data_IF_522792438942
#
_entry.id   IF_522792438942
#
_cell.length_a   1.000
_cell.length_b   1.000
_cell.length_c   1.000
_cell.angle_alpha   90.00
_cell.angle_beta   90.00
_cell.angle_gamma   90.00
#
_symmetry.space_group_name_H-M   'P 1'
#
loop_
_entity.id
_entity.type
_entity.pdbx_description
1 polymer ?
#
# COMPACT_ATOMS: atom_id res chain seq x y z
N UNK A 1 37.82 2.52 27.14
CA UNK A 1 36.46 2.75 27.31
C UNK A 1 36.23 1.62 26.49
N UNK A 2 35.01 1.14 27.26
CA UNK A 2 34.99 -0.04 27.15
C UNK A 2 33.00 0.08 26.47
N UNK A 3 33.14 -0.45 25.32
CA UNK A 3 31.95 -0.58 24.81
C UNK A 3 30.78 -1.64 25.78
N UNK A 4 29.94 -0.86 26.18
CA UNK A 4 28.77 -1.37 27.05
C UNK A 4 28.08 -2.27 26.01
N UNK A 5 28.51 -3.73 26.11
CA UNK A 5 27.98 -5.02 25.97
C UNK A 5 26.43 -5.12 26.14
N UNK A 6 25.75 -4.21 25.33
CA UNK A 6 23.71 -4.34 25.30
C UNK A 6 23.38 -5.76 25.14
N UNK A 7 23.10 -6.72 26.12
CA UNK A 7 23.13 -8.42 25.86
C UNK A 7 21.94 -8.52 25.17
N UNK A 8 21.31 -7.37 24.65
CA UNK A 8 20.08 -7.85 23.81
C UNK A 8 20.04 -7.76 22.47
N UNK A 9 21.69 -7.26 22.10
CA UNK A 9 21.83 -7.21 20.36
C UNK A 9 21.30 -5.65 19.75
N UNK A 10 20.43 -4.84 20.70
CA UNK A 10 19.60 -3.54 20.17
C UNK A 10 20.14 -2.66 19.90
N UNK A 11 20.13 -2.03 18.82
CA UNK A 11 21.43 -1.09 18.38
C UNK A 11 20.41 0.07 19.10
N UNK A 12 21.05 0.92 20.07
CA UNK A 12 20.63 1.97 20.74
C UNK A 12 19.89 3.06 19.67
N UNK A 13 18.57 3.56 20.09
CA UNK A 13 17.89 4.23 19.31
C UNK A 13 18.41 5.55 18.52
N UNK A 14 19.42 6.49 19.51
CA UNK A 14 20.16 7.13 19.22
C UNK A 14 21.41 6.92 18.01
N UNK A 15 21.78 5.99 17.90
CA UNK A 15 22.44 5.47 17.32
C UNK A 15 22.36 5.29 15.58
N UNK A 16 21.08 5.21 15.59
CA UNK A 16 20.58 5.17 14.07
C UNK A 16 20.82 6.01 12.98
N UNK A 17 21.24 6.65 11.74
CA UNK A 17 21.48 7.13 11.28
C UNK A 17 20.92 7.51 9.84
N UNK A 18 20.29 8.64 9.21
CA UNK A 18 19.54 8.53 8.00
C UNK A 18 19.93 7.86 6.98
N UNK A 19 18.99 6.58 6.72
CA UNK A 19 19.55 6.03 5.65
C UNK A 19 19.38 4.54 6.02
N UNK A 20 19.53 4.38 7.36
CA UNK A 20 19.05 3.41 8.17
C UNK A 20 18.05 2.71 8.22
N UNK A 21 18.15 1.51 8.27
CA UNK A 21 16.89 0.53 8.33
C UNK A 21 16.32 0.15 9.66
N UNK A 22 15.37 0.13 10.05
CA UNK A 22 14.64 -0.47 11.56
C UNK A 22 14.27 -1.81 11.58
N UNK A 23 13.73 -2.73 12.20
CA UNK A 23 12.85 -3.69 12.25
C UNK A 23 13.04 -3.98 13.91
N UNK A 24 11.47 -4.60 14.12
CA UNK A 24 11.16 -5.02 15.49
C UNK A 24 10.63 -6.38 15.12
N UNK A 25 9.89 -6.51 16.63
CA UNK A 25 8.99 -7.93 16.39
C UNK A 25 7.65 -7.06 17.41
N UNK A 26 6.68 -7.45 16.65
CA UNK A 26 5.08 -7.08 17.48
C UNK A 26 4.90 -8.71 17.69
N UNK A 27 4.43 -8.60 19.17
CA UNK A 27 3.72 -9.82 20.12
C UNK A 27 2.37 -9.85 19.18
N UNK A 28 1.65 -10.74 20.00
CA UNK A 28 -0.29 -10.64 19.48
C UNK A 28 -0.58 -9.54 20.07
N UNK A 29 0.08 -9.32 21.54
CA UNK A 29 -0.72 -8.05 22.17
C UNK A 29 -0.22 -6.92 21.87
N UNK A 30 0.01 -6.65 20.38
CA UNK A 30 0.65 -5.43 20.19
C UNK A 30 1.83 -4.89 20.80
N UNK A 31 2.96 -5.54 21.78
CA UNK A 31 3.84 -5.25 22.35
C UNK A 31 4.85 -5.51 21.35
N UNK A 32 5.84 -4.33 21.47
CA UNK A 32 7.49 -4.31 21.06
C UNK A 32 8.33 -4.66 20.86
N UNK A 33 9.18 -5.88 20.99
CA UNK A 33 10.67 -6.51 20.96
C UNK A 33 11.44 -6.68 20.33
N UNK A 34 12.66 -6.70 20.40
CA UNK A 34 14.21 -6.57 19.96
C UNK A 34 14.17 -5.39 18.62
N UNK A 35 13.94 -4.67 19.07
CA UNK A 35 14.33 -3.33 18.47
C UNK A 35 16.12 -2.79 18.03
N UNK A 36 15.86 -3.30 16.59
CA UNK A 36 17.60 -3.72 16.28
C UNK A 36 17.46 -2.64 14.35
N UNK A 37 18.66 -2.47 14.08
CA UNK A 37 18.69 -1.57 12.60
C UNK A 37 19.15 -3.51 11.89
N UNK A 38 18.77 -2.95 10.53
CA UNK A 38 18.92 -4.02 9.75
C UNK A 38 18.95 -3.32 8.33
N UNK A 39 19.54 -4.16 7.92
CA UNK A 39 20.23 -3.81 6.29
C UNK A 39 18.40 -3.45 5.28
N UNK A 40 18.48 -2.73 4.80
CA UNK A 40 17.39 -2.05 4.38
C UNK A 40 17.22 -3.21 2.93
N UNK A 41 18.05 -4.07 2.90
CA UNK A 41 17.63 -4.69 1.56
C UNK A 41 16.82 -6.04 2.08
N UNK A 42 17.13 -6.27 3.06
CA UNK A 42 15.83 -6.92 3.95
C UNK A 42 14.99 -6.92 4.61
N UNK A 43 14.37 -7.55 5.22
CA UNK A 43 13.11 -6.91 6.31
C UNK A 43 12.89 -6.26 7.05
N UNK A 44 12.37 -5.07 7.11
CA UNK A 44 12.27 -4.28 7.88
C UNK A 44 11.09 -2.95 8.07
N UNK A 45 10.58 -2.13 9.36
CA UNK A 45 9.53 -1.87 9.35
C UNK A 45 9.58 -0.13 9.23
N UNK A 46 10.49 0.25 8.83
CA UNK A 46 11.19 1.52 9.52
C UNK A 46 12.43 1.81 8.71
N UNK A 47 12.32 3.00 7.49
CA UNK A 47 13.54 3.54 6.88
C UNK A 47 13.95 5.27 7.53
N UNK A 48 15.20 5.17 8.16
CA UNK A 48 15.19 7.06 8.67
C UNK A 48 15.65 7.48 7.70
N UNK A 49 14.67 8.95 7.49
CA UNK A 49 14.95 9.78 6.50
C UNK A 49 15.28 10.86 7.22
N UNK A 50 15.16 11.53 8.14
CA UNK A 50 16.05 12.69 9.14
C UNK A 50 15.73 12.53 10.27
N UNK A 51 16.60 13.01 11.20
CA UNK A 51 16.89 13.16 12.60
C UNK A 51 16.56 14.51 12.97
N UNK A 52 15.92 14.85 14.25
CA UNK A 52 15.76 16.08 14.23
C UNK A 52 16.04 15.90 15.78
N UNK A 53 16.73 16.96 16.95
CA UNK A 53 16.61 17.46 17.89
C UNK A 53 15.69 18.11 18.43
N UNK A 54 14.75 17.94 18.99
CA UNK A 54 13.57 18.95 19.78
C UNK A 54 14.15 19.59 21.38
N UNK A 55 15.61 19.41 21.68
CA UNK A 55 15.91 20.20 22.39
C UNK A 55 15.79 21.62 21.95
N UNK A 56 17.04 21.84 20.41
CA UNK A 56 16.83 23.03 19.92
C UNK A 56 15.19 23.39 19.19
N UNK A 57 14.21 22.71 19.39
CA UNK A 57 13.19 23.79 19.27
C UNK A 57 12.58 24.64 19.22
N UNK A 58 12.08 25.65 19.00
CA UNK A 58 12.07 27.05 18.93
C UNK A 58 11.27 27.55 20.21
N UNK A 59 10.96 26.58 20.72
CA UNK A 59 10.31 27.03 22.39
C UNK A 59 10.75 26.64 23.79
N UNK A 60 10.20 26.30 24.78
CA UNK A 60 10.90 25.74 25.62
C UNK A 60 9.40 24.35 26.21
N UNK A 61 8.85 23.91 24.67
CA UNK A 61 7.89 22.81 25.61
C UNK A 61 8.60 21.47 25.33
N UNK A 62 10.07 21.24 24.88
CA UNK A 62 10.92 19.86 25.08
C UNK A 62 11.81 20.56 26.06
N UNK A 63 12.05 21.09 26.98
CA UNK A 63 12.72 21.66 28.13
C UNK A 63 12.97 20.44 28.63
N UNK A 64 13.85 20.04 29.97
CA UNK A 64 14.86 18.93 30.49
C UNK A 64 13.45 18.23 31.32
N UNK A 65 12.42 19.19 32.08
CA UNK A 65 10.97 17.98 32.72
C UNK A 65 10.26 18.17 32.00
N UNK A 66 10.26 17.97 30.65
CA UNK A 66 9.11 17.92 29.62
C UNK A 66 8.38 16.76 29.66
N UNK A 67 7.33 16.45 29.60
CA UNK A 67 6.46 14.90 29.07
C UNK A 67 7.30 14.90 27.67
N UNK A 68 7.15 13.39 27.34
CA UNK A 68 6.65 13.08 26.01
C UNK A 68 5.49 13.73 25.26
N UNK A 69 5.55 13.88 24.10
CA UNK A 69 4.52 14.76 23.44
C UNK A 69 3.55 13.30 23.17
N UNK A 70 2.17 14.01 23.00
CA UNK A 70 0.58 12.77 22.90
C UNK A 70 1.30 12.17 21.49
N UNK A 71 -0.07 11.77 20.99
CA UNK A 71 -0.31 11.03 19.47
C UNK A 71 -0.57 12.55 19.03
N UNK A 72 -1.43 13.60 19.09
CA UNK A 72 -1.80 14.31 18.66
C UNK A 72 -0.56 15.11 18.26
N UNK A 73 -0.34 15.97 19.80
CA UNK A 73 1.01 16.73 19.10
C UNK A 73 2.22 15.78 18.46
N UNK A 74 2.71 14.26 18.20
CA UNK A 74 3.51 13.45 17.34
C UNK A 74 3.01 13.93 16.24
N UNK A 75 1.87 13.57 15.53
CA UNK A 75 1.06 13.83 14.20
C UNK A 75 1.53 15.50 13.80
N UNK A 76 1.67 16.50 14.65
CA UNK A 76 1.92 18.16 14.49
C UNK A 76 3.14 17.70 13.79
N UNK A 77 4.29 17.64 14.86
CA UNK A 77 5.66 17.92 14.98
C UNK A 77 6.01 16.58 13.64
N UNK A 78 5.58 15.47 13.57
CA UNK A 78 5.49 15.03 12.10
C UNK A 78 5.38 15.73 11.13
N UNK A 79 4.31 16.53 10.57
CA UNK A 79 3.92 17.74 9.61
C UNK A 79 5.13 18.63 9.40
N UNK A 80 5.64 19.11 10.54
CA UNK A 80 6.32 20.44 10.71
C UNK A 80 7.68 20.12 10.83
N UNK A 81 8.08 19.02 11.38
CA UNK A 81 9.53 18.67 11.22
C UNK A 81 10.14 17.57 9.97
N UNK A 82 8.67 16.47 9.82
CA UNK A 82 9.43 15.05 8.94
C UNK A 82 9.05 15.42 7.96
N UNK A 83 7.99 15.80 7.26
CA UNK A 83 7.56 15.92 5.77
C UNK A 83 8.70 16.40 5.23
N UNK A 84 8.92 17.54 4.70
CA UNK A 84 9.95 18.31 3.42
C UNK A 84 11.22 17.50 3.97
N UNK A 85 11.64 17.30 5.15
CA UNK A 85 13.13 16.64 4.76
C UNK A 85 12.63 14.56 4.17
N UNK A 86 11.52 14.34 4.87
CA UNK A 86 11.49 13.05 3.86
C UNK A 86 11.56 13.16 2.46
N UNK A 87 10.26 14.19 2.09
CA UNK A 87 10.29 14.00 0.57
C UNK A 87 11.63 14.18 -0.34
N UNK A 88 12.06 15.37 0.39
CA UNK A 88 13.64 15.51 -0.09
C UNK A 88 14.74 14.33 -0.15
N UNK A 89 14.88 13.17 0.61
CA UNK A 89 15.48 12.09 0.95
C UNK A 89 14.76 11.44 -0.24
N UNK A 90 13.95 11.24 -0.32
CA UNK A 90 12.83 10.46 -1.14
C UNK A 90 13.05 11.25 -2.50
N UNK A 91 14.04 12.16 -2.92
CA UNK A 91 14.13 13.14 -4.02
C UNK A 91 12.69 13.13 -4.87
N UNK A 92 11.17 13.50 -3.99
CA UNK A 92 9.91 13.73 -4.45
C UNK A 92 9.09 12.20 -4.36
N UNK A 93 9.93 11.53 -4.44
CA UNK A 93 9.39 10.16 -4.83
C UNK A 93 8.46 9.44 -3.82
N UNK A 94 7.57 10.14 -3.62
CA UNK A 94 6.50 9.91 -2.51
C UNK A 94 5.35 10.27 -2.59
N UNK A 95 4.53 9.16 -2.96
CA UNK A 95 2.92 9.01 -2.97
C UNK A 95 2.16 9.25 -1.13
N UNK A 96 1.19 9.70 -0.90
CA UNK A 96 1.21 10.19 0.38
C UNK A 96 -0.54 9.25 0.50
N UNK A 97 -1.01 9.20 -0.24
CA UNK A 97 -2.25 8.29 -0.91
C UNK A 97 -2.26 7.07 -0.78
N UNK A 98 -0.69 6.34 -1.00
CA UNK A 98 -0.32 4.88 -1.02
C UNK A 98 0.52 4.47 -0.08
N UNK A 99 1.29 3.18 -0.58
CA UNK A 99 1.71 2.36 0.21
C UNK A 99 2.32 2.99 1.32
N UNK A 100 3.30 3.94 1.11
CA UNK A 100 4.62 5.03 2.40
C UNK A 100 3.46 5.44 2.77
N UNK A 101 3.77 5.79 4.20
CA UNK A 101 3.75 6.89 4.78
C UNK A 101 5.28 7.49 6.24
N UNK A 102 4.97 8.55 6.48
CA UNK A 102 6.29 9.41 7.01
C UNK A 102 5.29 9.24 8.55
N UNK A 103 6.07 8.66 9.44
CA UNK A 103 6.51 8.35 10.69
C UNK A 103 7.33 8.77 11.60
N UNK A 104 6.85 9.75 12.93
CA UNK A 104 8.23 9.73 13.65
C UNK A 104 8.15 8.99 15.06
N UNK A 105 9.61 8.50 15.08
CA UNK A 105 9.75 8.09 16.78
C UNK A 105 10.32 8.61 17.74
N UNK A 106 10.17 8.54 18.65
CA UNK A 106 10.43 9.06 19.41
C UNK A 106 11.16 8.40 20.54
N UNK A 107 12.43 8.61 21.40
CA UNK A 107 12.79 8.15 22.58
C UNK A 107 12.02 6.93 23.43
N UNK A 108 12.61 5.88 24.09
CA UNK A 108 11.54 5.58 25.28
C UNK A 108 11.39 6.39 26.12
N UNK A 109 10.66 5.94 27.09
CA UNK A 109 10.22 6.82 28.22
C UNK A 109 11.68 7.06 28.76
N UNK A 110 12.22 6.19 29.15
CA UNK A 110 13.32 5.94 30.62
C UNK A 110 14.77 7.38 29.63
N UNK A 111 14.88 6.75 27.61
CA UNK A 111 15.49 7.95 27.32
C UNK A 111 15.40 9.13 27.33
N UNK A 112 14.16 9.39 27.07
CA UNK A 112 13.27 10.82 27.56
C UNK A 112 13.53 11.78 28.54
N UNK A 113 13.02 10.34 29.45
CA UNK A 113 13.54 10.99 31.15
C UNK A 113 15.12 11.56 31.48
N UNK A 114 15.97 10.87 30.85
CA UNK A 114 17.52 10.97 31.00
C UNK A 114 17.83 11.81 29.87
N UNK A 115 17.00 12.64 28.85
CA UNK A 115 17.36 13.88 28.56
C UNK A 115 17.17 13.89 26.88
N UNK A 116 16.98 12.72 26.75
CA UNK A 116 17.42 12.41 25.29
C UNK A 116 16.03 12.90 24.11
N UNK A 117 16.53 13.66 23.39
CA UNK A 117 15.09 14.66 22.32
C UNK A 117 15.33 13.92 21.50
N UNK A 118 15.97 13.01 20.91
CA UNK A 118 15.76 13.03 19.10
C UNK A 118 14.55 12.45 18.45
N UNK A 119 14.28 12.61 17.79
CA UNK A 119 13.01 12.32 16.70
C UNK A 119 13.59 11.98 16.16
N UNK A 120 13.14 10.54 15.41
CA UNK A 120 13.34 10.02 14.24
C UNK A 120 12.01 10.43 13.02
N UNK A 121 12.46 10.80 11.98
CA UNK A 121 11.49 10.63 10.60
C UNK A 121 11.68 9.76 9.73
N UNK A 122 10.94 9.03 9.88
CA UNK A 122 11.04 8.26 8.72
C UNK A 122 9.81 7.47 7.69
N UNK A 123 10.40 6.79 6.97
CA UNK A 123 8.58 5.82 6.14
C UNK A 123 8.92 4.20 6.76
N UNK A 124 7.53 4.32 6.72
CA UNK A 124 6.63 2.84 7.03
C UNK A 124 5.64 2.64 5.97
N UNK A 125 5.11 1.42 5.74
CA UNK A 125 3.69 1.15 5.70
C UNK A 125 3.02 0.16 6.76
N UNK A 126 2.09 0.55 6.22
CA UNK A 126 1.13 0.62 8.28
C UNK A 126 -0.13 -0.70 7.25
N UNK A 127 -0.62 -1.42 8.00
CA UNK A 127 -1.79 -2.41 7.58
C UNK A 127 -3.01 -1.23 8.13
N UNK A 128 -4.13 -2.25 8.07
CA UNK A 128 -5.41 -1.73 8.47
C UNK A 128 -5.59 -1.15 9.82
N UNK A 129 -4.85 -1.26 10.32
CA UNK A 129 -5.02 -0.72 12.01
C UNK A 129 -4.05 0.52 12.06
N UNK A 130 -3.04 0.67 11.31
CA UNK A 130 -1.97 1.38 11.31
C UNK A 130 -0.75 1.08 11.74
N UNK A 131 -0.31 -0.57 12.27
CA UNK A 131 0.56 -0.85 12.35
C UNK A 131 1.41 -1.15 11.94
N UNK A 132 3.42 -1.14 11.62
CA UNK A 132 4.02 -0.98 10.73
C UNK A 132 4.25 -2.28 10.13
N UNK A 133 4.00 -2.70 8.62
CA UNK A 133 4.32 -3.89 8.34
C UNK A 133 5.96 -3.89 7.80
N UNK A 134 6.18 -5.28 7.52
CA UNK A 134 7.47 -5.80 7.15
C UNK A 134 7.49 -5.18 5.71
N UNK A 135 8.69 -4.40 4.80
CA UNK A 135 8.91 -4.44 3.81
C UNK A 135 10.25 -4.42 3.51
N UNK A 136 10.63 -4.69 2.13
CA UNK A 136 12.12 -5.23 1.87
C UNK A 136 12.67 -3.87 0.83
N UNK A 137 13.96 -4.24 0.73
CA UNK A 137 14.37 -2.72 0.17
C UNK A 137 14.46 -1.36 -0.16
N UNK A 138 14.90 -0.45 -0.17
CA UNK A 138 15.36 1.24 0.33
C UNK A 138 13.17 1.97 -0.34
N UNK A 139 12.84 2.22 0.32
CA UNK A 139 11.84 2.89 0.09
C UNK A 139 11.69 4.04 -1.64
N UNK A 140 13.03 4.63 -1.49
CA UNK A 140 13.20 5.18 -2.99
C UNK A 140 13.03 4.04 -3.85
N UNK A 141 13.12 2.93 -4.13
CA UNK A 141 13.64 2.14 -5.25
C UNK A 141 12.47 1.30 -5.15
N UNK A 142 11.01 1.30 -4.36
CA UNK A 142 10.12 0.93 -4.49
C UNK A 142 9.00 1.26 -5.30
N UNK A 143 7.90 0.60 -6.05
CA UNK A 143 7.04 0.68 -6.50
C UNK A 143 5.75 1.38 -5.10
N UNK A 144 5.34 2.79 -4.77
CA UNK A 144 4.19 3.41 -4.09
C UNK A 144 2.83 2.86 -4.58
N UNK A 145 2.61 2.11 -5.12
CA UNK A 145 1.23 1.66 -5.29
C UNK A 145 1.27 0.56 -4.48
N UNK A 146 -0.36 0.77 -3.92
CA UNK A 146 -1.34 0.04 -3.50
C UNK A 146 -1.66 -0.98 -4.51
N UNK A 147 -1.75 -2.18 -3.62
CA UNK A 147 -2.12 -3.15 -5.35
C UNK A 147 -2.26 -4.40 -4.39
N UNK A 148 -3.88 -5.13 -4.87
CA UNK A 148 -4.33 -6.08 -4.72
C UNK A 148 -3.83 -7.04 -5.61
N UNK A 149 -3.61 -8.80 -4.97
CA UNK A 149 -3.31 -9.87 -5.67
C UNK A 149 -4.29 -10.61 -6.50
N UNK A 150 -3.65 -10.99 -7.61
CA UNK A 150 -4.65 -12.32 -8.27
C UNK A 150 -5.37 -12.97 -7.42
N UNK A 151 -6.98 -13.08 -7.60
CA UNK A 151 -7.85 -13.63 -6.61
C UNK A 151 -8.19 -13.17 -5.35
N UNK A 152 -8.06 -11.84 -4.88
CA UNK A 152 -8.32 -10.93 -3.92
C UNK A 152 -9.72 -10.51 -4.14
N UNK A 153 -10.78 -10.44 -3.31
CA UNK A 153 -12.33 -9.34 -3.50
C UNK A 153 -11.74 -8.96 -2.64
N UNK A 154 -12.50 -7.56 -3.11
CA UNK A 154 -12.27 -6.00 -2.56
C UNK A 154 -13.80 -5.74 -1.99
N UNK A 155 -13.93 -5.31 -1.09
CA UNK A 155 -15.38 -4.68 -0.82
C UNK A 155 -14.88 -2.84 -1.24
N UNK A 156 -15.56 -2.31 -1.29
CA UNK A 156 -15.75 -0.99 -1.54
C UNK A 156 -16.52 -0.20 -0.62
N UNK A 157 -16.51 0.09 0.57
CA UNK A 157 -16.99 1.44 1.80
C UNK A 157 -17.43 2.59 1.23
N UNK A 158 -18.29 3.02 2.12
CA UNK A 158 -18.82 4.08 1.48
C UNK A 158 -18.21 5.58 1.56
N UNK A 159 -17.11 5.01 2.30
CA UNK A 159 -15.80 6.62 1.60
C UNK A 159 -15.07 6.31 0.40
N UNK A 160 -15.33 5.07 -1.03
CA UNK A 160 -15.02 4.64 -1.64
C UNK A 160 -13.45 4.60 -1.27
N UNK A 161 -13.60 3.56 -0.15
CA UNK A 161 -11.74 3.02 -0.12
C UNK A 161 -12.56 1.72 -0.20
N UNK A 162 -11.68 0.88 -0.64
CA UNK A 162 -11.18 -0.93 -0.84
C UNK A 162 -10.60 -1.41 0.01
N UNK A 163 -10.69 -2.41 0.31
CA UNK A 163 -10.41 -3.84 1.55
C UNK A 163 -10.93 -5.10 0.88
N UNK A 164 -9.99 -5.56 1.21
CA UNK A 164 -9.58 -7.20 0.84
C UNK A 164 -10.66 -7.91 2.06
N UNK A 165 -11.48 -8.60 1.37
CA UNK A 165 -12.70 -9.59 2.26
C UNK A 165 -12.15 -10.95 1.86
N UNK A 166 -12.58 -11.85 2.32
CA UNK A 166 -13.34 -13.50 2.40
C UNK A 166 -14.05 -12.76 0.95
N UNK A 167 -13.77 -14.04 -0.41
CA UNK A 167 -14.64 -13.49 -1.36
C UNK A 167 -16.02 -14.87 -1.00
N UNK A 168 -15.94 -15.23 -0.03
CA UNK A 168 -17.41 -15.41 0.33
C UNK A 168 -18.40 -14.76 1.00
N UNK A 169 -17.53 -13.30 1.17
CA UNK A 169 -18.09 -12.57 1.83
C UNK A 169 -19.05 -11.65 1.06
N UNK A 170 -19.53 -10.91 1.01
CA UNK A 170 -19.71 -9.44 -0.12
C UNK A 170 -18.34 -8.66 -0.43
N UNK A 171 -18.55 -8.46 -1.76
CA UNK A 171 -17.47 -7.88 -2.49
C UNK A 171 -17.84 -7.31 -3.81
N UNK A 172 -16.87 -6.48 -4.14
CA UNK A 172 -16.99 -5.78 -5.54
C UNK A 172 -16.20 -5.59 -6.82
N UNK A 173 -15.08 -6.38 -6.61
CA UNK A 173 -14.23 -6.41 -7.00
C UNK A 173 -13.61 -7.91 -7.21
N UNK A 174 -12.97 -8.46 -7.68
CA UNK A 174 -12.35 -9.47 -8.28
C UNK A 174 -10.98 -9.17 -8.81
N UNK A 175 -10.04 -9.34 -8.08
CA UNK A 175 -8.63 -9.02 -8.82
C UNK A 175 -8.33 -9.86 -9.45
N UNK A 176 -7.35 -9.93 -10.74
CA UNK A 176 -7.57 -11.01 -11.60
C UNK A 176 -5.80 -10.57 -12.19
N UNK A 177 -5.13 -9.36 -11.97
CA UNK A 177 -3.65 -9.07 -12.53
C UNK A 177 -3.34 -7.99 -11.61
N UNK A 178 -1.94 -8.05 -11.53
CA UNK A 178 -1.42 -6.69 -10.78
C UNK A 178 -0.22 -6.31 -12.17
N UNK A 179 -0.12 -5.42 -12.87
CA UNK A 179 0.32 -4.30 -14.17
C UNK A 179 1.02 -3.79 -13.49
N UNK A 180 2.47 -3.52 -14.06
CA UNK A 180 3.53 -2.89 -13.68
C UNK A 180 3.74 -1.70 -14.72
N UNK A 181 3.44 -0.63 -14.90
CA UNK A 181 3.11 0.54 -15.85
C UNK A 181 4.78 0.80 -15.90
N UNK A 182 5.57 0.66 -15.63
CA UNK A 182 7.04 1.32 -15.77
C UNK A 182 7.67 1.42 -17.42
N UNK A 183 7.11 -0.63 -17.52
CA UNK A 183 8.38 -0.68 -18.37
C UNK A 183 7.60 -0.30 -19.80
N UNK A 184 6.10 0.27 -19.53
CA UNK A 184 5.24 0.54 -20.51
C UNK A 184 5.33 1.80 -21.31
N UNK A 185 5.97 2.50 -20.06
CA UNK A 185 6.12 3.85 -20.21
C UNK A 185 7.40 4.51 -19.30
N UNK A 186 8.44 3.86 -20.28
CA UNK A 186 9.88 3.79 -19.70
C UNK A 186 9.71 5.51 -19.41
N UNK A 187 9.27 6.55 -19.97
CA UNK A 187 9.66 8.16 -20.41
C UNK A 187 8.68 8.83 -20.20
N UNK A 188 8.29 10.06 -19.39
CA UNK A 188 7.68 10.57 -19.03
C UNK A 188 6.78 9.92 -18.24
N UNK A 189 5.23 10.93 -17.68
CA UNK A 189 3.78 10.41 -17.25
C UNK A 189 2.87 9.98 -18.27
N UNK A 190 2.43 8.80 -18.26
CA UNK A 190 1.84 8.32 -19.21
C UNK A 190 0.14 9.37 -19.60
N UNK A 191 -0.53 9.66 -19.89
CA UNK A 191 -2.16 10.26 -19.69
C UNK A 191 -3.02 9.20 -19.07
N UNK A 192 -3.98 9.33 -18.59
CA UNK A 192 -5.12 8.61 -18.29
C UNK A 192 -5.57 7.77 -19.78
N UNK A 193 -5.38 8.19 -20.91
CA UNK A 193 -6.08 7.78 -22.00
C UNK A 193 -4.80 7.03 -22.61
N UNK A 194 -3.54 7.02 -22.85
CA UNK A 194 -2.41 6.06 -22.98
C UNK A 194 -2.48 4.77 -21.89
N UNK A 195 -3.06 5.35 -20.39
CA UNK A 195 -2.92 4.24 -19.88
C UNK A 195 -4.29 3.45 -20.13
N UNK A 196 -5.51 3.76 -20.52
CA UNK A 196 -6.46 3.08 -20.49
C UNK A 196 -6.26 2.40 -22.13
N UNK A 197 -5.47 2.80 -22.84
CA UNK A 197 -5.66 2.12 -24.02
C UNK A 197 -4.80 0.85 -23.94
N UNK A 198 -3.65 1.08 -23.13
CA UNK A 198 -3.25 -0.10 -22.98
C UNK A 198 -3.99 -0.93 -21.99
N UNK A 199 -4.36 -0.91 -20.84
CA UNK A 199 -4.87 -1.70 -19.83
C UNK A 199 -6.25 -2.08 -20.82
N UNK A 200 -6.99 -1.56 -21.54
CA UNK A 200 -8.41 -2.41 -21.90
C UNK A 200 -7.80 -3.74 -22.80
N UNK A 201 -6.94 -4.10 -23.33
CA UNK A 201 -6.45 -4.98 -24.02
C UNK A 201 -5.65 -6.32 -22.78
N UNK A 202 -4.93 -5.92 -22.37
CA UNK A 202 -4.17 -6.51 -20.61
C UNK A 202 -5.57 -6.76 -19.33
N UNK A 203 -6.34 -5.95 -20.16
CA UNK A 203 -6.95 -6.53 -18.59
C UNK A 203 -8.43 -6.92 -19.21
N UNK A 204 -8.54 -7.27 -20.39
CA UNK A 204 -9.49 -8.46 -20.95
C UNK A 204 -8.73 -9.27 -20.95
N UNK A 205 -7.64 -9.62 -21.40
CA UNK A 205 -7.02 -10.77 -21.45
C UNK A 205 -6.07 -11.39 -20.25
N UNK A 206 -6.13 -10.73 -19.03
CA UNK A 206 -6.29 -11.22 -17.92
C UNK A 206 -7.39 -11.83 -17.40
N UNK A 207 -8.61 -11.19 -17.58
CA UNK A 207 -9.85 -12.18 -17.20
C UNK A 207 -10.46 -13.28 -17.67
N UNK A 208 -9.79 -13.48 -19.62
CA UNK A 208 -9.83 -14.43 -20.10
C UNK A 208 -9.14 -15.39 -19.30
N UNK A 209 -7.87 -15.75 -18.94
CA UNK A 209 -6.48 -16.23 -18.04
C UNK A 209 -7.09 -16.30 -17.12
N UNK A 210 -7.30 -15.78 -16.16
CA UNK A 210 -8.12 -15.89 -14.69
C UNK A 210 -9.04 -17.02 -15.09
N UNK A 211 -10.03 -16.73 -15.60
CA UNK A 211 -11.41 -17.41 -15.64
C UNK A 211 -11.28 -18.57 -16.34
N UNK A 212 -10.01 -19.26 -17.21
CA UNK A 212 -9.49 -19.81 -18.02
C UNK A 212 -10.29 -20.15 -19.10
N UNK A 213 -10.62 -19.38 -19.75
CA UNK A 213 -10.94 -19.15 -20.99
C UNK A 213 -12.04 -17.81 -21.74
N UNK A 214 -12.12 -17.11 -22.94
CA UNK A 214 -13.12 -16.51 -23.15
C UNK A 214 -14.59 -16.96 -22.77
N UNK A 215 -14.80 -18.33 -23.14
CA UNK A 215 -16.42 -18.23 -22.72
C UNK A 215 -16.51 -18.63 -21.12
N UNK A 216 -15.63 -19.41 -20.66
CA UNK A 216 -15.94 -18.84 -19.01
C UNK A 216 -15.78 -16.85 -18.54
N UNK A 217 -15.62 -16.40 -19.08
CA UNK A 217 -15.36 -14.61 -19.26
C UNK A 217 -17.11 -14.19 -19.73
N UNK A 218 -17.37 -14.68 -20.84
CA UNK A 218 -18.64 -14.36 -21.42
C UNK A 218 -20.01 -14.95 -20.39
N UNK A 219 -19.64 -16.00 -20.17
CA UNK A 219 -20.47 -16.58 -19.17
C UNK A 219 -20.86 -16.28 -17.77
N UNK A 220 -20.00 -15.51 -17.33
CA UNK A 220 -19.72 -15.07 -15.83
C UNK A 220 -20.50 -13.95 -16.04
N UNK A 221 -20.85 -13.10 -17.04
CA UNK A 221 -21.16 -11.59 -17.21
C UNK A 221 -20.65 -10.26 -16.42
N UNK A 222 -19.18 -10.69 -16.54
CA UNK A 222 -18.50 -10.15 -15.34
C UNK A 222 -17.65 -9.27 -16.72
N UNK A 223 -17.08 -8.38 -15.95
CA UNK A 223 -16.63 -7.01 -16.84
C UNK A 223 -15.17 -6.60 -16.82
N UNK A 224 -14.39 -6.60 -17.49
CA UNK A 224 -13.00 -6.19 -17.31
C UNK A 224 -12.99 -4.76 -16.37
N UNK A 225 -12.44 -4.51 -15.35
CA UNK A 225 -12.29 -2.77 -14.95
C UNK A 225 -10.92 -2.78 -14.51
N UNK A 226 -10.08 -1.71 -14.20
CA UNK A 226 -9.26 -1.32 -14.26
C UNK A 226 -8.90 -0.05 -13.54
N UNK A 227 -7.80 0.38 -12.17
CA UNK A 227 -7.39 1.52 -12.23
C UNK A 227 -6.55 1.94 -13.00
N UNK A 228 -6.33 3.56 -12.68
CA UNK A 228 -5.13 4.24 -13.56
C UNK A 228 -4.69 4.79 -12.49
N UNK A 229 -3.27 5.93 -13.13
CA UNK A 229 -2.26 6.20 -12.39
C UNK A 229 -2.43 7.75 -12.72
N UNK A 230 -3.14 8.75 -12.11
CA UNK A 230 -2.81 10.36 -11.95
C UNK A 230 -1.74 10.53 -12.01
N UNK A 231 -1.15 11.82 -12.59
CA UNK A 231 0.26 12.30 -12.52
C UNK A 231 0.66 12.69 -11.62
N UNK A 232 0.21 12.85 -10.24
CA UNK A 232 0.82 12.89 -9.08
C UNK A 232 1.14 12.18 -8.41
N UNK A 233 0.61 10.73 -8.73
CA UNK A 233 0.60 9.06 -8.05
C UNK A 233 1.80 8.62 -8.98
N UNK A 234 1.98 9.29 -10.49
CA UNK A 234 2.83 8.69 -11.57
C UNK A 234 4.37 9.59 -10.59
N UNK A 235 4.44 11.07 -10.61
CA UNK A 235 5.60 11.31 -10.04
C UNK A 235 5.89 11.25 -8.54
N UNK A 236 5.64 11.15 -7.81
CA UNK A 236 5.09 10.31 -6.32
C UNK A 236 5.87 8.93 -6.56
N UNK A 237 6.06 8.41 -7.58
CA UNK A 237 6.72 6.99 -8.07
C UNK A 237 5.85 5.53 -7.86
N UNK A 238 4.59 5.87 -7.82
CA UNK A 238 3.42 4.33 -8.03
C UNK A 238 3.72 4.38 -9.50
N UNK A 239 3.29 3.28 -9.81
CA UNK A 239 3.86 2.64 -10.99
C UNK A 239 2.94 1.41 -11.70
N UNK A 240 2.01 0.68 -10.30
CA UNK A 240 1.64 -0.48 -10.55
C UNK A 240 -0.05 -0.24 -10.46
N UNK A 241 -0.87 -1.27 -11.17
CA UNK A 241 -2.57 -1.19 -11.34
C UNK A 241 -3.03 -2.23 -11.13
N UNK A 242 -4.28 -2.04 -10.96
CA UNK A 242 -4.80 -4.45 -10.86
C UNK A 242 -5.74 -3.99 -12.07
N UNK A 243 -5.95 -4.94 -12.75
CA UNK A 243 -7.06 -4.95 -13.21
C UNK A 243 -8.19 -6.69 -12.66
N UNK A 244 -9.03 -6.00 -12.50
CA UNK A 244 -10.51 -6.90 -11.87
C UNK A 244 -11.41 -6.96 -12.43
N UNK A 245 -12.35 -8.02 -12.35
CA UNK A 245 -13.39 -7.98 -12.68
C UNK A 245 -14.75 -7.55 -11.81
N UNK A 246 -15.92 -6.84 -12.73
CA UNK A 246 -16.81 -6.27 -11.79
C UNK A 246 -18.01 -6.73 -12.64
N UNK A 247 -19.08 -6.19 -11.98
CA UNK A 247 -20.68 -5.98 -12.94
C UNK A 247 -21.16 -4.61 -12.74
N UNK A 248 -21.16 -3.85 -13.72
CA UNK A 248 -21.29 -2.63 -13.40
C UNK A 248 -23.32 -2.30 -13.61
N UNK A 249 -23.57 -1.64 -12.54
CA UNK A 249 -25.06 -1.56 -12.09
C UNK A 249 -25.68 -0.68 -13.24
N UNK A 250 -27.01 -0.35 -13.33
CA UNK A 250 -27.73 0.50 -13.83
C UNK A 250 -27.42 2.13 -13.39
N UNK A 251 -27.41 2.18 -12.24
CA UNK A 251 -26.83 3.11 -12.14
C UNK A 251 -25.85 3.72 -11.74
N UNK A 252 -24.05 2.77 -12.56
CA UNK A 252 -23.09 3.27 -12.53
C UNK A 252 -22.23 2.93 -11.18
N UNK A 253 -22.60 2.15 -10.33
CA UNK A 253 -21.77 1.70 -9.61
C UNK A 253 -21.53 -0.11 -9.53
N UNK A 254 -21.22 -0.41 -8.80
CA UNK A 254 -20.98 -2.21 -9.19
C UNK A 254 -21.97 -2.89 -8.36
N UNK A 255 -22.17 -3.88 -8.89
CA UNK A 255 -23.18 -5.02 -8.01
C UNK A 255 -22.10 -5.83 -7.09
N UNK A 256 -23.28 -6.16 -6.32
CA UNK A 256 -22.54 -6.77 -5.47
C UNK A 256 -22.02 -8.49 -5.87
N UNK A 257 -20.75 -8.85 -5.73
CA UNK A 257 -20.82 -10.69 -5.90
C UNK A 257 -20.67 -10.96 -4.34
N UNK A 258 -20.56 -12.15 -4.68
CA UNK A 258 -20.71 -12.96 -3.40
C UNK A 258 -19.74 -14.60 -3.95
N UNK A 259 -18.60 -14.89 -3.29
CA UNK A 259 -18.06 -16.18 -4.09
C UNK A 259 -17.37 -15.98 -5.19
N UNK A 260 -16.25 -16.77 -5.92
CA UNK A 260 -15.49 -16.16 -6.81
C UNK A 260 -15.77 -16.86 -7.73
N UNK A 261 -15.52 -15.85 -9.22
CA UNK A 261 -16.40 -16.22 -10.24
C UNK A 261 -15.48 -17.24 -11.20
N UNK A 262 -14.14 -17.59 -10.21
CA UNK A 262 -13.24 -19.01 -10.45
C UNK A 262 -14.28 -20.45 -10.53
N UNK A 263 -15.27 -20.08 -9.92
CA UNK A 263 -16.31 -21.69 -9.53
C UNK A 263 -17.13 -21.88 -10.53
N UNK A 264 -17.29 -20.65 -11.30
CA UNK A 264 -18.50 -20.86 -12.39
C UNK A 264 -19.35 -20.00 -11.65
N UNK A 265 -20.64 -20.82 -12.78
CA UNK A 265 -21.55 -19.76 -12.64
C UNK A 265 -22.58 -20.42 -11.16
N UNK A 266 -21.99 -21.44 -10.63
CA UNK A 266 -22.63 -22.51 -9.37
C UNK A 266 -22.34 -21.89 -8.21
N UNK A 267 -21.02 -21.23 -8.09
CA UNK A 267 -19.86 -20.91 -7.35
C UNK A 267 -20.05 -19.58 -6.56
N UNK A 268 -20.94 -18.45 -7.69
CA UNK A 268 -20.75 -16.99 -7.38
C UNK A 268 -22.04 -16.35 -7.94
N UNK A 269 -22.51 -15.32 -7.04
CA UNK A 269 -23.88 -14.37 -7.48
C UNK A 269 -23.35 -13.06 -7.63
N UNK A 270 -24.68 -12.53 -8.48
CA UNK A 270 -24.45 -11.09 -8.91
C UNK A 270 -25.42 -10.55 -8.12
N UNK A 271 -25.50 -9.70 -6.82
CA UNK A 271 -26.80 -9.04 -6.57
C UNK A 271 -27.42 -10.25 -5.63
N UNK A 272 -26.97 -11.58 -5.34
CA UNK A 272 -28.03 -12.60 -4.91
C UNK A 272 -28.07 -13.85 -5.64
N UNK A 273 -28.37 -13.58 -7.18
CA UNK A 273 -28.24 -14.06 -8.37
C UNK A 273 -27.37 -14.83 -8.72
N UNK A 274 -27.45 -16.27 -9.57
CA UNK A 274 -26.37 -16.50 -10.36
C UNK A 274 -26.41 -15.93 -11.81
N UNK A 275 -25.02 -15.44 -12.82
CA UNK A 275 -25.32 -14.70 -13.47
C UNK A 275 -26.15 -15.40 -14.62
N UNK A 276 -26.94 -14.66 -15.32
CA UNK A 276 -27.79 -14.94 -16.12
C UNK A 276 -27.42 -15.60 -17.24
N UNK A 277 -28.08 -16.27 -17.81
CA UNK A 277 -27.60 -17.23 -18.92
C UNK A 277 -27.57 -16.79 -19.85
N UNK A 278 -25.79 -16.57 -20.93
CA UNK A 278 -25.91 -16.28 -21.92
C UNK A 278 -26.13 -17.12 -23.35
N UNK A 279 -26.84 -16.51 -24.27
CA UNK A 279 -26.85 -17.38 -25.34
C UNK A 279 -25.68 -17.82 -25.89
N UNK A 280 -25.81 -19.15 -26.95
CA UNK A 280 -24.06 -19.33 -27.55
C UNK A 280 -23.91 -18.65 -28.45
N UNK A 281 -22.51 -18.03 -28.68
CA UNK A 281 -22.10 -17.83 -29.46
C UNK A 281 -22.37 -18.34 -30.37
N UNK A 282 -22.27 -17.44 -31.98
CA UNK A 282 -22.78 -18.73 -32.76
C UNK A 282 -21.13 -18.69 -33.47
N UNK A 283 -20.66 -20.21 -33.92
CA UNK A 283 -19.63 -20.39 -34.23
C UNK A 283 -18.86 -20.10 -35.41
N UNK A 284 -19.68 -19.91 -36.21
CA UNK A 284 -19.75 -19.28 -37.40
C UNK A 284 -19.39 -17.91 -37.86
N UNK A 285 -19.88 -17.05 -36.87
CA UNK A 285 -19.09 -15.94 -36.85
C UNK A 285 -17.26 -16.15 -36.67
N UNK A 286 -16.85 -15.91 -37.84
CA UNK A 286 -15.45 -15.11 -37.89
C UNK A 286 -15.41 -14.03 -37.26
N UNK A 287 -14.47 -13.92 -36.65
CA UNK A 287 -14.24 -12.29 -35.71
C UNK A 287 -13.68 -11.74 -37.29
N UNK A 288 -14.42 -10.29 -36.91
CA UNK A 288 -14.41 -9.39 -38.20
C UNK A 288 -12.65 -9.37 -37.97
N UNK A 289 -12.20 -9.31 -39.31
CA UNK A 289 -10.71 -9.00 -39.68
C UNK A 289 -10.07 -7.40 -39.08
#
# INVERSE_FOLDING_TARGET
PSDGDNPTGVAPFTTADVGACLTWDITGDGTVSRFQQADCSAEHRFEISARENLATYPSSEFGENAPIPDLTRQAQLREELCHTPTVRYLEGRFDPARRYSIAPILPPAEAWAAGDRTMLCGIQSTDANGTPVLTAGPAAEQDQAVVAEPGDCLFVDESRSLRTVDCAADHQLETTLVVDLAPVFPEGTPSIEEQDNHLRDVCFQAGVDYLGSDENLYQSTLQPYWGTLPETSWVGGSRSVNCSLVFADEAGGFATLNGTARDGREGFTINGQPPAEQPERNPLREPAA
#
